data_IF_852238389703
#
_entry.id   IF_852238389703
#
_cell.length_a   1.000
_cell.length_b   1.000
_cell.length_c   1.000
_cell.angle_alpha   90.00
_cell.angle_beta   90.00
_cell.angle_gamma   90.00
#
_symmetry.space_group_name_H-M   'P 1'
#
loop_
_entity.id
_entity.type
_entity.pdbx_description
1 polymer ?
#
# COMPACT_ATOMS: atom_id res chain seq x y z
N UNK A 1 2.52 12.42 -14.03
CA UNK A 1 4.32 12.47 -13.84
C UNK A 1 4.60 10.72 -13.97
N UNK A 2 5.34 11.38 -14.47
CA UNK A 2 5.90 9.95 -15.45
C UNK A 2 6.24 8.72 -14.09
N UNK A 3 6.46 7.18 -14.30
CA UNK A 3 6.43 6.76 -12.89
C UNK A 3 5.85 6.75 -11.27
N UNK A 4 5.22 7.58 -11.38
CA UNK A 4 3.94 7.70 -10.28
C UNK A 4 2.63 7.44 -10.46
N UNK A 5 2.18 6.72 -9.30
CA UNK A 5 0.87 6.31 -9.15
C UNK A 5 0.45 6.37 -8.03
N UNK A 6 -1.06 6.63 -7.73
CA UNK A 6 -1.77 6.56 -6.39
C UNK A 6 -3.32 5.89 -6.47
N UNK A 7 -2.81 5.18 -5.47
CA UNK A 7 -4.59 4.57 -5.49
C UNK A 7 -5.15 4.82 -3.86
N UNK A 8 -6.22 4.94 -4.03
CA UNK A 8 -7.10 4.73 -2.85
C UNK A 8 -8.25 3.99 -3.08
N UNK A 9 -8.01 2.60 -1.83
CA UNK A 9 -9.32 1.99 -1.75
C UNK A 9 -9.90 1.81 -0.23
N UNK A 10 -11.31 1.62 -0.87
CA UNK A 10 -12.28 1.85 0.48
C UNK A 10 -13.11 0.19 0.67
N UNK A 11 -12.59 -0.39 1.59
CA UNK A 11 -14.04 -1.77 1.48
C UNK A 11 -14.58 -1.70 2.83
N UNK A 12 -15.85 -2.45 2.79
CA UNK A 12 -16.75 -2.09 3.93
C UNK A 12 -17.46 -3.71 3.89
N UNK A 13 -17.51 -4.38 4.87
CA UNK A 13 -18.16 -5.61 5.47
C UNK A 13 -19.09 -5.44 6.17
N UNK A 14 -20.62 -5.95 6.38
CA UNK A 14 -21.79 -5.78 7.09
C UNK A 14 -22.24 -7.23 7.39
N UNK A 15 -22.50 -8.59 6.96
CA UNK A 15 -22.86 -9.51 7.22
C UNK A 15 -22.59 -10.39 8.06
N UNK A 16 -21.72 -10.35 8.73
CA UNK A 16 -21.28 -10.83 10.30
C UNK A 16 -20.82 -10.02 11.28
N UNK A 17 -19.90 -8.85 11.49
CA UNK A 17 -19.86 -7.91 12.38
C UNK A 17 -19.58 -6.62 11.20
N UNK A 18 -19.65 -5.11 11.63
CA UNK A 18 -19.25 -4.01 10.63
C UNK A 18 -17.62 -4.07 10.76
N UNK A 19 -17.29 -3.52 9.50
CA UNK A 19 -15.92 -3.47 9.50
C UNK A 19 -15.37 -3.18 8.26
N UNK A 20 -14.64 -1.81 8.04
CA UNK A 20 -13.89 -1.13 7.09
C UNK A 20 -12.55 -0.80 7.27
N UNK A 21 -12.01 -1.28 5.81
CA UNK A 21 -10.65 -0.94 5.73
C UNK A 21 -10.07 0.31 4.55
N UNK A 22 -9.51 1.05 4.60
CA UNK A 22 -9.05 2.68 4.26
C UNK A 22 -7.71 2.01 3.60
N UNK A 23 -7.49 1.95 2.30
CA UNK A 23 -5.75 1.87 1.99
C UNK A 23 -5.46 3.08 1.29
N UNK A 24 -4.32 3.57 1.44
CA UNK A 24 -3.58 4.59 0.67
C UNK A 24 -2.54 3.82 0.18
N UNK A 25 -2.06 3.79 -1.01
CA UNK A 25 -0.66 3.39 -1.99
C UNK A 25 -0.35 5.21 -2.62
N UNK A 26 0.88 5.32 -2.31
CA UNK A 26 1.79 6.27 -3.61
C UNK A 26 2.72 5.35 -3.73
N UNK A 27 3.26 5.30 -4.96
CA UNK A 27 4.60 4.35 -5.97
C UNK A 27 4.72 5.41 -6.47
N UNK A 28 6.29 5.35 -6.52
CA UNK A 28 7.29 6.09 -7.44
C UNK A 28 8.25 5.16 -8.33
N UNK A 29 8.43 4.85 -9.53
CA UNK A 29 9.30 4.56 -9.71
C UNK A 29 10.26 5.54 -10.75
N UNK A 30 11.67 5.32 -10.70
CA UNK A 30 12.93 6.02 -10.68
C UNK A 30 12.75 5.92 -12.49
N UNK A 31 12.48 7.26 -13.45
CA UNK A 31 12.56 6.50 -15.09
C UNK A 31 14.06 6.98 -15.65
N UNK A 32 14.95 7.25 -14.94
CA UNK A 32 16.26 7.76 -15.64
C UNK A 32 17.69 7.78 -14.70
N UNK A 33 18.95 7.66 -14.97
CA UNK A 33 19.66 8.32 -14.00
C UNK A 33 20.28 6.57 -13.54
N UNK A 34 21.31 6.73 -12.70
CA UNK A 34 21.53 5.36 -11.69
C UNK A 34 21.37 4.84 -10.89
N UNK A 35 19.79 5.48 -10.76
CA UNK A 35 18.71 4.48 -10.35
C UNK A 35 17.75 4.50 -11.02
N UNK A 36 18.08 4.64 -12.11
CA UNK A 36 16.77 3.51 -12.79
C UNK A 36 16.35 2.58 -12.18
N UNK A 37 14.88 2.26 -13.01
CA UNK A 37 14.59 1.23 -12.08
C UNK A 37 14.20 1.03 -10.91
N UNK A 38 14.74 1.65 -9.63
CA UNK A 38 14.48 2.09 -8.09
C UNK A 38 13.00 2.28 -8.42
N UNK A 39 12.19 1.44 -7.57
CA UNK A 39 10.69 1.90 -7.02
C UNK A 39 10.69 1.77 -5.78
N UNK A 40 9.95 3.00 -5.16
CA UNK A 40 9.40 3.58 -3.80
C UNK A 40 7.98 2.85 -3.62
N UNK A 41 7.27 2.55 -2.56
CA UNK A 41 6.39 2.15 -2.07
C UNK A 41 6.08 2.79 -0.86
N UNK A 42 4.91 3.29 -0.36
CA UNK A 42 4.20 4.25 0.58
C UNK A 42 2.94 3.56 0.66
N UNK A 43 2.77 2.88 1.49
CA UNK A 43 1.13 2.50 1.79
C UNK A 43 0.61 2.50 3.33
N UNK A 44 -0.19 3.03 3.27
CA UNK A 44 -1.08 3.17 4.50
C UNK A 44 -2.40 2.48 4.75
N UNK A 45 -2.71 1.37 5.73
CA UNK A 45 -3.77 0.77 5.87
C UNK A 45 -4.67 1.23 7.60
N UNK A 46 -5.90 1.66 7.07
CA UNK A 46 -6.47 1.58 8.00
C UNK A 46 -7.88 0.76 7.98
N UNK A 47 -7.39 0.13 9.14
CA UNK A 47 -8.93 -1.55 9.22
C UNK A 47 -9.13 -0.75 10.93
N UNK A 48 -10.65 -0.88 10.89
CA UNK A 48 -11.62 -0.86 11.80
C UNK A 48 -12.69 -1.99 11.95
N UNK A 49 -12.68 -2.84 13.10
CA UNK A 49 -13.62 -3.92 13.42
C UNK A 49 -14.27 -4.12 14.04
N UNK A 50 -15.67 -4.50 14.26
CA UNK A 50 -16.63 -4.78 15.15
C UNK A 50 -16.02 -6.43 15.57
N UNK A 51 -15.58 -7.41 14.64
CA UNK A 51 -15.34 -8.74 14.54
C UNK A 51 -14.83 -8.89 15.87
N UNK A 52 -15.35 -10.10 16.67
CA UNK A 52 -14.98 -10.41 17.91
C UNK A 52 -13.35 -11.26 17.95
N UNK A 53 -12.16 -10.96 18.53
CA UNK A 53 -11.32 -11.18 18.35
C UNK A 53 -10.37 -10.45 17.56
N UNK A 54 -10.59 -9.89 16.53
CA UNK A 54 -10.19 -8.46 16.08
C UNK A 54 -9.85 -7.27 16.36
N UNK A 55 -8.72 -6.72 16.08
CA UNK A 55 -8.51 -5.23 17.01
C UNK A 55 -8.51 -4.40 15.53
N UNK A 56 -8.40 -3.29 15.82
CA UNK A 56 -8.39 -2.16 15.04
C UNK A 56 -6.62 -1.84 14.73
N UNK A 57 -6.55 -1.80 13.55
CA UNK A 57 -4.99 -1.39 13.23
C UNK A 57 -4.89 -0.30 12.32
N UNK A 58 -3.57 0.76 11.87
CA UNK A 58 -3.30 1.02 11.81
C UNK A 58 -1.45 0.62 11.35
N UNK A 59 -1.67 0.52 9.91
CA UNK A 59 0.00 -0.05 9.36
C UNK A 59 0.43 0.72 8.55
N UNK A 60 2.03 1.05 8.41
CA UNK A 60 2.61 2.49 7.54
C UNK A 60 3.81 1.29 7.07
N UNK A 61 3.70 0.94 5.61
CA UNK A 61 4.79 0.24 5.31
C UNK A 61 5.16 1.35 4.19
N UNK A 62 6.73 1.04 4.33
CA UNK A 62 7.62 1.31 3.06
C UNK A 62 8.69 0.52 2.86
N UNK A 63 8.21 0.37 1.64
CA UNK A 63 9.08 -0.86 0.26
C UNK A 63 9.63 -0.14 -0.57
N UNK A 64 11.14 -0.32 -0.33
CA UNK A 64 12.31 -0.09 -1.19
C UNK A 64 12.45 -1.63 -2.60
N UNK A 65 12.07 -1.65 -3.87
CA UNK A 65 12.24 -2.49 -4.46
C UNK A 65 13.56 -2.26 -5.56
N UNK A 66 14.51 -2.99 -5.77
CA UNK A 66 15.56 -2.84 -7.16
C UNK A 66 15.49 -4.09 -7.70
N UNK A 67 15.38 -4.47 -8.72
CA UNK A 67 15.34 -5.27 -9.71
C UNK A 67 16.47 -5.50 -10.73
N UNK A 68 17.53 -6.34 -10.06
CA UNK A 68 18.88 -6.81 -11.78
C UNK A 68 18.68 -8.31 -12.01
N UNK A 69 19.33 -7.94 -13.40
CA UNK A 69 19.16 -9.14 -14.01
C UNK A 69 20.61 -9.74 -14.12
N UNK A 70 20.55 -10.44 -13.50
CA UNK A 70 22.09 -11.49 -13.26
C UNK A 70 22.06 -12.20 -14.61
N UNK A 71 23.21 -12.55 -15.18
CA UNK A 71 23.44 -12.99 -16.28
C UNK A 71 24.00 -14.25 -16.12
#
# INVERSE_FOLDING_TARGET
>A
MPGLKATANYLRGTDVDSEWERDLRVDYKVQSGYLKDLGISLRHASLRSEVAGQRDIDEVRAILSYSFVLR
#
